data_IF_178455454814
#
_entry.id   IF_178455454814
#
_cell.length_a   1.000
_cell.length_b   1.000
_cell.length_c   1.000
_cell.angle_alpha   90.00
_cell.angle_beta   90.00
_cell.angle_gamma   90.00
#
_symmetry.space_group_name_H-M   'P 1'
#
loop_
_entity.id
_entity.type
_entity.pdbx_description
1 polymer ?
#
# COMPACT_ATOMS: atom_id res chain seq x y z
N UNK A 1 -12.07 11.50 39.07
CA UNK A 1 -10.44 11.37 39.28
C UNK A 1 -9.57 10.73 39.41
N UNK A 2 -8.64 9.71 38.59
CA UNK A 2 -7.91 9.49 38.30
C UNK A 2 -6.64 9.30 39.51
N UNK A 3 -6.17 8.69 40.53
CA UNK A 3 -5.14 8.85 41.50
C UNK A 3 -3.84 8.43 40.91
N UNK A 4 -3.95 7.74 39.88
CA UNK A 4 -2.60 6.84 39.47
C UNK A 4 -2.60 6.70 37.81
N UNK A 5 -2.71 8.25 37.49
CA UNK A 5 -2.61 8.70 36.07
C UNK A 5 -1.09 8.30 35.53
N UNK A 6 -0.53 7.25 34.57
CA UNK A 6 0.53 7.31 34.27
C UNK A 6 0.58 7.45 32.90
N UNK A 7 -0.14 7.93 32.50
CA UNK A 7 -0.04 8.32 30.58
C UNK A 7 -0.61 9.80 30.58
N UNK A 8 -0.93 10.22 29.13
CA UNK A 8 -1.34 11.70 28.93
C UNK A 8 -1.53 11.54 27.74
N UNK A 9 -2.52 12.76 27.07
CA UNK A 9 -2.69 13.17 25.54
C UNK A 9 -1.98 14.31 25.69
N UNK A 10 -1.54 14.63 24.47
CA UNK A 10 -0.73 15.92 24.65
C UNK A 10 -0.98 16.58 22.82
N UNK A 11 -1.27 18.04 23.25
CA UNK A 11 -1.23 18.73 22.02
C UNK A 11 -0.44 19.95 21.95
N UNK A 12 0.85 19.89 21.53
CA UNK A 12 1.94 20.80 21.46
C UNK A 12 1.60 21.62 20.28
N UNK A 13 2.05 23.37 20.58
CA UNK A 13 2.44 23.98 19.42
C UNK A 13 3.68 24.82 20.08
N UNK A 14 4.98 24.25 18.93
CA UNK A 14 6.18 25.50 19.11
C UNK A 14 6.49 26.04 17.78
N UNK A 15 6.19 27.35 18.16
CA UNK A 15 6.87 28.56 16.66
C UNK A 15 8.12 28.79 17.07
N UNK A 16 9.09 28.33 17.54
CA UNK A 16 10.88 28.91 17.90
C UNK A 16 11.27 28.26 16.11
N UNK A 17 11.64 29.47 16.02
CA UNK A 17 11.89 29.55 13.99
C UNK A 17 13.08 28.34 14.41
N UNK A 18 13.08 28.02 13.07
CA UNK A 18 13.61 26.83 12.67
C UNK A 18 13.39 25.31 13.55
N UNK A 19 12.40 25.05 14.16
CA UNK A 19 12.14 24.04 15.36
C UNK A 19 10.57 24.06 15.53
N UNK A 20 9.58 24.82 14.11
CA UNK A 20 8.05 24.92 14.43
C UNK A 20 7.62 23.41 13.90
N UNK A 21 6.72 23.26 15.17
CA UNK A 21 6.42 21.80 15.44
C UNK A 21 4.95 21.84 15.92
N UNK A 22 3.88 20.89 15.06
CA UNK A 22 2.74 20.53 15.73
C UNK A 22 2.85 19.05 16.28
N UNK A 23 2.78 18.86 17.43
CA UNK A 23 2.75 17.27 18.04
C UNK A 23 1.53 17.22 18.53
N UNK A 24 0.97 15.99 18.29
CA UNK A 24 -0.20 15.63 18.55
C UNK A 24 0.11 13.94 19.26
N UNK A 25 -0.37 13.53 20.62
CA UNK A 25 0.12 12.50 21.29
C UNK A 25 -1.22 11.71 21.84
N UNK A 26 -1.83 11.19 21.55
CA UNK A 26 -2.63 9.65 22.12
C UNK A 26 -2.52 8.84 22.90
N UNK A 27 -2.46 9.01 24.28
CA UNK A 27 -2.39 7.91 25.06
C UNK A 27 -2.80 6.45 24.76
N UNK A 28 -4.10 6.63 24.13
CA UNK A 28 -4.46 5.33 24.08
C UNK A 28 -4.92 5.04 22.54
N UNK A 29 -6.60 6.03 22.78
CA UNK A 29 -7.10 5.67 21.15
C UNK A 29 -7.03 7.14 20.30
N UNK A 30 -6.97 7.47 19.15
CA UNK A 30 -6.79 8.68 18.46
C UNK A 30 -8.15 8.21 17.11
N UNK A 31 -9.30 8.56 17.42
CA UNK A 31 -10.74 9.29 16.32
C UNK A 31 -10.71 10.24 15.89
N UNK A 32 -11.12 10.14 14.77
CA UNK A 32 -11.22 11.57 13.84
C UNK A 32 -12.07 11.18 12.79
N UNK A 33 -13.04 12.22 13.24
CA UNK A 33 -14.26 11.98 11.79
C UNK A 33 -14.21 13.17 11.02
N UNK A 34 -14.32 13.39 9.89
CA UNK A 34 -14.62 14.94 9.23
C UNK A 34 -15.61 14.23 7.97
N UNK A 35 -16.89 15.35 8.34
CA UNK A 35 -18.20 15.17 7.97
C UNK A 35 -17.98 15.80 6.42
N UNK A 36 -17.20 16.06 5.98
CA UNK A 36 -16.93 16.35 4.30
C UNK A 36 -15.62 16.21 3.77
N UNK A 37 -14.67 17.07 3.62
CA UNK A 37 -13.33 16.62 2.91
C UNK A 37 -12.17 16.32 3.96
N UNK A 38 -11.25 15.81 4.06
CA UNK A 38 -10.11 15.41 4.39
C UNK A 38 -9.21 15.83 3.41
N UNK A 39 -8.57 16.81 3.29
CA UNK A 39 -7.16 16.95 2.84
C UNK A 39 -5.93 17.29 3.01
N UNK A 40 -5.16 16.52 2.68
CA UNK A 40 -3.60 16.47 2.97
C UNK A 40 -2.78 17.02 2.44
N UNK A 41 -1.40 17.72 2.06
CA UNK A 41 -0.11 18.01 1.75
C UNK A 41 0.91 17.92 2.22
N UNK A 42 1.59 16.91 2.01
CA UNK A 42 2.92 16.99 2.65
C UNK A 42 4.34 17.44 1.73
N UNK A 43 4.73 18.45 1.97
CA UNK A 43 6.04 19.16 1.08
C UNK A 43 6.80 18.49 0.88
N UNK A 44 7.32 17.43 1.97
CA UNK A 44 8.67 16.70 2.09
C UNK A 44 8.11 15.04 2.60
N UNK A 45 8.34 15.01 3.41
CA UNK A 45 8.34 13.11 3.55
C UNK A 45 7.28 12.73 4.38
N UNK A 46 6.45 11.51 4.22
CA UNK A 46 5.48 11.13 5.10
C UNK A 46 5.72 9.84 5.53
N UNK A 47 6.11 9.56 6.55
CA UNK A 47 6.80 8.29 7.27
C UNK A 47 5.17 7.78 8.45
N UNK A 48 4.81 6.66 7.93
CA UNK A 48 3.70 5.93 8.59
C UNK A 48 3.97 4.02 9.27
N UNK A 49 3.95 3.76 10.54
CA UNK A 49 4.37 2.27 10.99
C UNK A 49 3.26 2.32 11.54
N UNK A 50 2.35 1.08 11.53
CA UNK A 50 1.50 0.67 12.07
C UNK A 50 2.17 -0.81 12.61
N UNK A 51 1.75 -0.81 13.89
CA UNK A 51 2.43 -2.29 14.61
C UNK A 51 1.02 -3.53 14.61
N UNK A 52 -0.09 -3.05 14.49
CA UNK A 52 -1.13 -4.18 14.66
C UNK A 52 -1.99 -4.16 13.38
N UNK A 53 -2.82 -4.13 12.65
CA UNK A 53 -3.74 -4.22 11.83
C UNK A 53 -4.00 -3.36 11.22
N UNK A 54 -3.80 -3.14 9.80
CA UNK A 54 -4.26 -1.87 9.09
C UNK A 54 -5.37 -2.11 7.71
N UNK A 55 -6.41 -1.40 8.50
CA UNK A 55 -6.94 -1.83 7.99
C UNK A 55 -8.28 -0.30 6.73
N UNK A 56 -8.00 -0.45 5.45
CA UNK A 56 -8.65 0.49 4.68
C UNK A 56 -10.27 0.50 3.63
N UNK A 57 -10.81 1.11 3.61
CA UNK A 57 -11.74 0.73 3.11
C UNK A 57 -12.38 2.27 1.91
N UNK A 58 -12.50 1.74 0.97
CA UNK A 58 -12.97 3.30 0.05
C UNK A 58 -14.07 2.57 -0.92
N UNK A 59 -15.21 3.29 -0.66
CA UNK A 59 -16.87 2.90 -1.54
C UNK A 59 -16.80 3.02 -2.86
N UNK A 60 -15.68 4.13 -3.19
CA UNK A 60 -15.83 4.24 -4.82
C UNK A 60 -14.85 3.92 -5.69
N UNK A 61 -13.68 4.72 -5.51
CA UNK A 61 -12.60 4.74 -6.20
C UNK A 61 -11.17 5.10 -5.37
N UNK A 62 -10.45 4.37 -5.73
CA UNK A 62 -8.88 4.72 -5.20
C UNK A 62 -8.03 4.72 -6.11
N UNK A 63 -7.44 5.61 -5.97
CA UNK A 63 -6.64 6.09 -7.45
C UNK A 63 -5.35 6.61 -6.67
N UNK A 64 -3.99 5.71 -7.18
CA UNK A 64 -2.58 5.82 -6.63
C UNK A 64 -1.85 6.40 -7.49
N UNK A 65 -1.40 7.22 -7.48
CA UNK A 65 -0.50 7.89 -8.92
C UNK A 65 1.14 8.11 -8.42
N UNK A 66 2.03 7.66 -8.44
CA UNK A 66 3.45 7.27 -8.16
C UNK A 66 4.68 7.64 -9.04
N UNK A 67 4.99 8.38 -9.13
CA UNK A 67 5.84 9.09 -10.07
C UNK A 67 7.35 8.21 -10.50
N UNK A 68 7.87 8.18 -9.30
CA UNK A 68 9.26 7.20 -9.32
C UNK A 68 9.38 5.92 -9.36
N UNK A 69 8.92 5.25 -8.07
CA UNK A 69 8.64 3.90 -8.25
C UNK A 69 7.81 3.51 -7.18
N UNK A 70 7.51 2.51 -6.82
CA UNK A 70 6.50 1.95 -5.85
C UNK A 70 7.35 0.30 -5.51
N UNK A 71 7.03 0.14 -4.19
CA UNK A 71 7.70 -0.74 -3.24
C UNK A 71 7.23 -1.42 -2.70
N UNK A 72 6.38 -3.11 -2.95
CA UNK A 72 5.71 -3.44 -1.95
C UNK A 72 6.38 -4.63 -1.38
N UNK A 73 6.64 -5.10 -0.29
CA UNK A 73 7.54 -6.42 0.28
C UNK A 73 6.71 -6.93 1.12
N UNK A 74 5.85 -7.94 0.81
CA UNK A 74 4.74 -8.96 2.12
C UNK A 74 5.61 -10.03 2.59
N UNK A 75 5.93 -9.94 3.81
CA UNK A 75 6.68 -11.46 4.13
C UNK A 75 5.52 -12.47 4.35
N UNK A 76 4.49 -12.46 4.53
CA UNK A 76 3.54 -13.56 4.11
C UNK A 76 2.52 -13.92 3.08
N UNK A 77 1.22 -13.81 2.99
CA UNK A 77 0.79 -13.68 1.32
C UNK A 77 0.08 -12.10 0.93
N UNK A 78 0.33 -12.47 -0.18
CA UNK A 78 -0.39 -11.19 -1.15
C UNK A 78 -1.52 -11.32 -1.79
N UNK A 79 -2.53 -11.44 -1.78
CA UNK A 79 -3.69 -11.80 -2.17
C UNK A 79 -4.48 -10.61 -3.00
N UNK A 80 -5.04 -10.92 -4.03
CA UNK A 80 -5.66 -9.87 -5.40
C UNK A 80 -7.03 -10.69 -5.52
N UNK A 81 -7.95 -9.67 -5.23
CA UNK A 81 -9.02 -10.32 -5.94
C UNK A 81 -9.99 -8.66 -6.58
N UNK A 82 -10.26 -9.26 -7.79
CA UNK A 82 -10.74 -8.43 -8.58
C UNK A 82 -11.99 -8.82 -9.27
N UNK A 83 -13.48 -8.30 -9.17
CA UNK A 83 -14.61 -8.78 -9.39
C UNK A 83 -14.90 -8.79 -10.86
N UNK A 84 -14.16 -7.49 -11.39
CA UNK A 84 -14.61 -7.37 -13.33
C UNK A 84 -13.44 -7.55 -13.79
N UNK A 85 -12.31 -6.84 -13.91
CA UNK A 85 -11.44 -6.80 -14.66
C UNK A 85 -10.14 -6.06 -14.67
N UNK A 86 -8.95 -6.76 -14.47
CA UNK A 86 -7.66 -6.33 -13.64
C UNK A 86 -6.52 -5.87 -15.26
N UNK A 87 -6.41 -4.79 -15.73
CA UNK A 87 -5.41 -4.56 -16.28
C UNK A 87 -3.90 -4.40 -16.05
N UNK A 88 -2.83 -4.59 -16.67
CA UNK A 88 -1.60 -4.57 -16.37
C UNK A 88 -0.84 -4.30 -17.69
N UNK A 89 -0.01 -3.17 -17.78
CA UNK A 89 0.76 -2.34 -18.34
C UNK A 89 1.97 -2.24 -18.44
N UNK A 90 2.91 -2.47 -18.85
CA UNK A 90 4.13 -2.46 -18.12
C UNK A 90 5.05 -1.82 -19.94
N UNK A 91 6.08 -0.30 -19.71
CA UNK A 91 6.01 -0.10 -21.23
C UNK A 91 7.39 -0.93 -21.11
N UNK A 92 8.53 -0.92 -20.43
CA UNK A 92 9.97 -2.05 -20.95
C UNK A 92 10.02 -3.34 -20.33
N UNK A 93 9.86 -3.56 -19.08
CA UNK A 93 10.08 -5.05 -19.04
C UNK A 93 9.16 -5.61 -17.49
N UNK A 94 8.66 -6.61 -17.67
CA UNK A 94 7.75 -7.28 -16.77
C UNK A 94 8.75 -8.36 -16.38
N UNK A 95 8.94 -8.99 -14.81
CA UNK A 95 9.33 -9.70 -14.54
C UNK A 95 9.09 -10.87 -13.11
N UNK A 96 8.68 -11.70 -13.72
CA UNK A 96 8.09 -12.79 -12.92
C UNK A 96 8.94 -14.25 -12.12
N UNK A 97 9.43 -14.24 -10.67
CA UNK A 97 10.28 -15.13 -10.51
C UNK A 97 9.34 -15.99 -9.21
N UNK A 98 8.87 -17.11 -9.47
CA UNK A 98 8.39 -17.78 -8.32
C UNK A 98 9.32 -19.00 -8.13
N UNK A 99 9.47 -19.12 -6.39
CA UNK A 99 10.47 -20.25 -6.34
C UNK A 99 9.58 -21.84 -6.02
N UNK A 100 8.65 -21.83 -6.77
CA UNK A 100 8.15 -23.55 -6.70
C UNK A 100 7.26 -23.46 -7.13
N UNK A 101 5.77 -23.20 -7.12
CA UNK A 101 4.81 -23.61 -8.51
C UNK A 101 3.90 -22.12 -8.61
N UNK A 102 3.79 -21.98 -9.89
CA UNK A 102 3.01 -21.13 -10.92
C UNK A 102 1.68 -21.38 -11.88
N UNK A 103 0.96 -21.30 -11.06
CA UNK A 103 -0.49 -21.74 -11.83
C UNK A 103 -1.30 -20.56 -12.70
N UNK A 104 -1.40 -20.86 -13.84
CA UNK A 104 -2.63 -19.84 -14.10
C UNK A 104 -3.67 -20.78 -14.47
N UNK A 105 -4.99 -20.51 -14.39
CA UNK A 105 -6.50 -21.21 -14.57
C UNK A 105 -7.03 -19.97 -15.40
N UNK A 106 -7.58 -20.19 -16.28
CA UNK A 106 -8.46 -19.72 -17.72
C UNK A 106 -9.87 -20.40 -18.12
N UNK A 107 -10.67 -20.13 -17.61
CA UNK A 107 -11.95 -21.26 -17.76
C UNK A 107 -12.42 -21.22 -18.93
N UNK A 108 -12.48 -19.96 -19.69
CA UNK A 108 -12.92 -20.07 -21.08
C UNK A 108 -11.46 -19.79 -22.11
N UNK A 109 -10.92 -18.95 -22.40
CA UNK A 109 -10.20 -18.15 -23.56
C UNK A 109 -8.72 -17.66 -22.96
N UNK A 110 -7.67 -17.65 -23.27
CA UNK A 110 -6.28 -17.49 -22.76
C UNK A 110 -5.90 -16.74 -24.28
N UNK A 111 -5.39 -15.74 -24.71
CA UNK A 111 -4.77 -15.32 -25.55
C UNK A 111 -3.47 -14.68 -25.53
N UNK A 112 -2.71 -15.20 -25.95
CA UNK A 112 -0.89 -14.43 -26.28
C UNK A 112 -0.31 -14.36 -27.34
N UNK A 113 0.25 -12.79 -27.62
CA UNK A 113 1.19 -12.31 -28.76
C UNK A 113 2.13 -11.96 -28.33
N UNK A 114 3.36 -12.42 -28.84
CA UNK A 114 4.74 -12.13 -29.06
C UNK A 114 5.16 -11.81 -30.27
N UNK A 115 5.46 -10.46 -30.39
CA UNK A 115 6.03 -9.83 -31.31
C UNK A 115 6.87 -10.06 -32.26
N UNK A 116 8.20 -10.38 -31.92
CA UNK A 116 9.24 -11.50 -32.26
C UNK A 116 9.71 -12.52 -32.05
N UNK A 117 10.05 -12.69 -30.35
CA UNK A 117 10.62 -13.73 -30.05
C UNK A 117 9.82 -14.56 -28.90
N UNK A 118 9.99 -15.72 -28.50
CA UNK A 118 9.44 -16.58 -27.26
C UNK A 118 10.17 -17.93 -26.79
N UNK A 119 11.12 -17.50 -25.56
CA UNK A 119 11.19 -18.68 -25.21
C UNK A 119 10.85 -19.72 -24.49
N UNK A 120 10.97 -20.95 -24.70
CA UNK A 120 10.71 -21.53 -23.22
C UNK A 120 11.76 -22.80 -23.11
N UNK A 121 11.86 -22.88 -21.81
CA UNK A 121 12.91 -23.53 -21.38
C UNK A 121 12.45 -24.18 -19.79
N UNK A 122 12.79 -25.69 -20.47
CA UNK A 122 12.15 -26.55 -19.38
C UNK A 122 13.25 -27.43 -18.47
N UNK A 123 13.72 -27.31 -17.41
CA UNK A 123 15.24 -28.04 -17.14
C UNK A 123 14.72 -29.65 -16.70
N UNK A 124 14.02 -30.19 -16.44
CA UNK A 124 13.91 -31.73 -16.40
C UNK A 124 12.77 -32.65 -16.89
N UNK A 125 12.04 -31.67 -16.74
CA UNK A 125 10.29 -33.13 -17.48
C UNK A 125 9.53 -32.00 -18.75
N UNK A 126 9.23 -33.21 -19.65
CA UNK A 126 8.70 -32.21 -20.48
C UNK A 126 7.50 -32.18 -20.66
#
# INVERSE_FOLDING_TARGET
MGVNEEGYNELTLSNIKDKEQIYLKAQKDYDELVQHNFTQRILNDKDSIVDGIYNERIKKVHTQTIDLAKNVNVGGEYLTNVGLSKDTIVGLSNTLNVGVDNKVRVAKNSHEFVGENKDIEIGANQ
#
